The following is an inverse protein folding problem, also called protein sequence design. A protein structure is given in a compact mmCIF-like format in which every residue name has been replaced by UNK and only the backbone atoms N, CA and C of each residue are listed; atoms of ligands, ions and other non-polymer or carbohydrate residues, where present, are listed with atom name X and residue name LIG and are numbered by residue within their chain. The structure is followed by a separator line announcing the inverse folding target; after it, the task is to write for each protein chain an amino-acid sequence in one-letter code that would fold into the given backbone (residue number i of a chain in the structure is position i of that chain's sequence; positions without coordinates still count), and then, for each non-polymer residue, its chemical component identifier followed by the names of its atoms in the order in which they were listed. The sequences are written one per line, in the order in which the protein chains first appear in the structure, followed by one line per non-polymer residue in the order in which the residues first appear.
data_IF_133340938536
#
_entry.id   IF_133340938536
#
_cell.length_a   1.000
_cell.length_b   1.000
_cell.length_c   1.000
_cell.angle_alpha   90.00
_cell.angle_beta   90.00
_cell.angle_gamma   90.00
#
_symmetry.space_group_name_H-M   'P 1'
#
loop_
_entity.id
_entity.type
_entity.pdbx_description
1 polymer ?
#
# COMPACT_ATOMS: atom_id res chain seq x y z
N UNK A 1 -4.70 76.94 18.38
CA UNK A 1 -3.38 77.26 17.87
C UNK A 1 -2.66 76.19 19.14
N UNK A 2 -1.81 75.07 17.89
CA UNK A 2 -1.41 74.93 17.12
C UNK A 2 -1.05 73.47 16.74
N UNK A 3 -0.47 73.33 15.48
CA UNK A 3 -0.67 72.00 14.74
C UNK A 3 0.40 71.51 14.87
N UNK A 4 0.92 69.68 14.98
CA UNK A 4 2.21 69.18 14.54
C UNK A 4 0.92 67.91 13.87
N UNK A 5 1.29 67.53 12.98
CA UNK A 5 2.25 67.07 11.82
C UNK A 5 2.39 65.54 12.26
N UNK A 6 1.28 64.81 10.89
CA UNK A 6 1.38 63.63 10.79
C UNK A 6 2.81 63.25 10.14
N UNK A 7 3.72 62.53 10.79
CA UNK A 7 4.73 61.73 9.95
C UNK A 7 4.74 60.23 9.92
N UNK A 8 4.32 60.16 8.26
CA UNK A 8 4.56 58.28 7.96
C UNK A 8 6.04 58.19 8.01
N UNK A 9 6.47 57.00 7.84
CA UNK A 9 8.22 56.19 8.55
C UNK A 9 7.88 56.68 6.76
N UNK A 10 8.89 56.45 6.03
CA UNK A 10 9.45 56.43 4.72
C UNK A 10 10.04 55.21 4.64
N UNK A 11 9.36 54.58 3.31
CA UNK A 11 9.17 52.95 2.95
C UNK A 11 10.53 53.14 2.31
N UNK A 12 11.61 52.55 2.78
CA UNK A 12 12.92 52.31 1.91
C UNK A 12 13.26 51.04 1.31
N UNK A 13 13.25 51.51 -0.07
CA UNK A 13 12.91 50.48 -1.08
C UNK A 13 13.99 49.07 0.04
N UNK A 14 13.07 48.16 0.20
CA UNK A 14 14.05 46.83 0.57
C UNK A 14 14.11 46.00 -0.78
N UNK A 15 15.70 46.06 -0.81
CA UNK A 15 16.40 45.40 -2.04
C UNK A 15 15.92 43.77 -2.04
N UNK A 16 15.27 43.50 -3.13
CA UNK A 16 15.44 41.80 -3.04
C UNK A 16 15.85 41.02 -1.90
N UNK A 17 14.96 40.12 -1.27
CA UNK A 17 15.02 38.79 -0.03
C UNK A 17 15.44 37.90 -1.02
N UNK A 18 15.81 37.57 -2.39
CA UNK A 18 16.08 36.41 -2.85
C UNK A 18 17.36 35.83 -2.90
N UNK A 19 18.34 36.57 -2.69
CA UNK A 19 19.83 35.75 -2.66
C UNK A 19 20.38 35.08 -1.21
N UNK A 20 19.07 34.69 -0.37
CA UNK A 20 19.34 34.28 0.48
C UNK A 20 19.20 32.34 0.93
N UNK A 21 18.08 32.57 -0.22
CA UNK A 21 17.55 31.23 -0.59
C UNK A 21 17.06 30.99 -2.19
N UNK A 22 18.54 31.05 -2.66
CA UNK A 22 18.80 30.61 -4.28
C UNK A 22 17.27 30.39 -4.97
N UNK A 23 16.69 31.67 -4.68
CA UNK A 23 15.08 31.87 -5.48
C UNK A 23 15.35 32.52 -6.60
N UNK A 24 15.70 32.18 -7.68
CA UNK A 24 15.61 33.37 -9.00
C UNK A 24 13.84 33.49 -9.64
N UNK A 25 13.82 34.96 -9.25
CA UNK A 25 12.54 35.38 -9.79
C UNK A 25 12.65 35.09 -11.26
N UNK A 26 11.11 34.85 -12.16
CA UNK A 26 10.68 34.63 -13.38
C UNK A 26 9.86 35.36 -13.93
N UNK A 27 9.74 36.06 -14.76
CA UNK A 27 8.88 36.96 -15.28
C UNK A 27 7.65 36.30 -16.20
N UNK A 28 7.98 35.56 -16.94
CA UNK A 28 7.45 34.14 -17.80
C UNK A 28 6.52 32.97 -17.18
N UNK A 29 6.68 33.00 -15.97
CA UNK A 29 6.05 31.32 -15.00
C UNK A 29 6.43 30.91 -14.02
N UNK A 30 5.61 29.87 -13.63
CA UNK A 30 6.36 29.40 -12.66
C UNK A 30 6.89 28.16 -12.26
N UNK A 31 7.55 28.00 -13.26
CA UNK A 31 8.34 26.99 -14.46
C UNK A 31 9.80 27.03 -14.00
N UNK A 32 10.65 26.28 -14.18
CA UNK A 32 11.61 26.01 -14.93
C UNK A 32 11.96 27.11 -16.59
N UNK A 33 12.45 28.54 -16.25
CA UNK A 33 12.52 28.51 -18.03
C UNK A 33 13.97 27.98 -18.33
N UNK A 34 13.71 27.77 -19.86
CA UNK A 34 15.00 27.47 -20.27
C UNK A 34 15.72 28.15 -20.96
N UNK A 35 15.29 29.30 -20.59
CA UNK A 35 16.30 30.39 -20.68
C UNK A 35 16.99 31.74 -20.10
N UNK A 36 17.28 30.86 -18.89
CA UNK A 36 17.75 31.07 -17.63
C UNK A 36 19.23 30.74 -17.70
N UNK A 37 19.96 31.42 -18.42
CA UNK A 37 21.76 31.11 -18.22
C UNK A 37 22.02 30.83 -16.51
N UNK A 38 21.75 31.42 -15.33
CA UNK A 38 22.33 31.66 -14.61
C UNK A 38 22.01 30.53 -13.91
N UNK A 39 20.54 29.58 -13.98
CA UNK A 39 20.19 28.26 -13.41
C UNK A 39 20.99 27.57 -13.73
N UNK A 40 21.61 27.73 -14.90
CA UNK A 40 22.30 26.45 -15.47
C UNK A 40 23.17 26.11 -15.02
N UNK A 41 24.05 27.46 -14.93
CA UNK A 41 25.69 27.62 -14.45
C UNK A 41 25.82 27.21 -12.63
N UNK A 42 24.51 27.38 -12.22
CA UNK A 42 24.66 27.35 -11.15
C UNK A 42 24.10 26.02 -10.27
N UNK A 43 23.01 25.64 -10.60
CA UNK A 43 22.75 24.50 -10.62
C UNK A 43 22.70 23.02 -11.19
N UNK A 44 23.27 22.92 -12.17
CA UNK A 44 23.54 21.73 -13.14
C UNK A 44 25.12 22.06 -13.75
N UNK A 45 25.67 22.74 -12.95
CA UNK A 45 26.92 22.86 -13.27
C UNK A 45 27.93 21.23 -13.37
N UNK A 46 27.41 20.82 -12.39
CA UNK A 46 28.12 19.41 -11.75
C UNK A 46 27.41 18.02 -12.59
N UNK A 47 26.55 18.54 -13.47
CA UNK A 47 26.07 17.46 -14.00
C UNK A 47 26.08 17.71 -15.93
N UNK A 48 27.20 19.05 -16.19
CA UNK A 48 27.55 19.48 -17.28
C UNK A 48 29.03 18.99 -18.26
N UNK A 49 29.48 18.11 -16.85
CA UNK A 49 30.54 17.77 -17.46
C UNK A 49 30.64 15.54 -17.32
N UNK A 50 29.22 15.60 -17.09
CA UNK A 50 28.65 13.73 -17.25
C UNK A 50 27.78 13.67 -18.05
N UNK A 51 27.62 12.55 -18.59
CA UNK A 51 26.66 12.27 -19.65
C UNK A 51 25.66 12.01 -18.97
N UNK A 52 24.50 12.37 -19.37
CA UNK A 52 23.27 12.42 -18.15
C UNK A 52 22.80 10.69 -18.95
N UNK A 53 22.51 9.84 -18.60
CA UNK A 53 21.74 9.22 -18.63
C UNK A 53 20.98 8.64 -17.12
N UNK A 54 19.28 8.10 -17.49
CA UNK A 54 18.75 8.00 -16.40
C UNK A 54 18.72 6.58 -16.28
N UNK A 55 18.80 6.62 -14.93
CA UNK A 55 18.85 5.24 -13.79
C UNK A 55 17.24 5.24 -13.54
N UNK A 56 16.40 4.88 -14.36
CA UNK A 56 15.05 3.94 -14.08
C UNK A 56 14.87 2.61 -13.94
N UNK A 57 15.42 2.65 -12.44
CA UNK A 57 15.63 1.25 -11.64
C UNK A 57 14.63 1.23 -10.69
N UNK A 58 13.84 0.72 -10.13
CA UNK A 58 12.48 0.53 -9.06
C UNK A 58 13.28 0.40 -7.80
N UNK A 59 13.31 0.82 -6.79
CA UNK A 59 13.68 0.56 -5.63
C UNK A 59 13.61 -0.60 -4.80
N UNK A 60 13.02 -1.52 -5.37
CA UNK A 60 12.58 -2.96 -4.90
C UNK A 60 13.91 -3.94 -5.51
N UNK A 61 15.09 -3.43 -5.80
CA UNK A 61 15.89 -4.63 -6.42
C UNK A 61 17.52 -3.92 -5.96
N UNK A 62 16.93 -3.14 -5.11
CA UNK A 62 18.73 -2.22 -4.48
C UNK A 62 19.87 -3.64 -3.83
N UNK A 63 19.12 -4.76 -3.13
CA UNK A 63 19.96 -5.49 -2.89
C UNK A 63 20.85 -6.47 -3.57
N UNK A 64 20.44 -6.58 -4.99
CA UNK A 64 21.63 -7.27 -5.83
C UNK A 64 22.57 -6.33 -7.20
N UNK A 65 23.81 -5.74 -6.50
CA UNK A 65 24.32 -4.71 -6.82
C UNK A 65 25.64 -5.36 -7.74
N UNK A 66 25.42 -6.33 -7.40
CA UNK A 66 26.54 -7.77 -8.02
C UNK A 66 26.42 -8.03 -9.33
N UNK A 67 26.90 -7.94 -9.84
CA UNK A 67 27.07 -8.84 -11.42
C UNK A 67 28.52 -9.36 -11.98
N UNK A 68 28.70 -10.45 -11.53
CA UNK A 68 30.09 -11.29 -12.20
C UNK A 68 30.15 -10.69 -13.60
N UNK A 69 31.31 -10.35 -14.25
CA UNK A 69 31.84 -10.19 -15.46
C UNK A 69 32.56 -11.54 -15.83
N UNK A 70 32.18 -12.66 -16.31
CA UNK A 70 32.76 -13.58 -17.13
C UNK A 70 32.92 -13.91 -19.05
N UNK A 71 33.66 -13.50 -19.80
CA UNK A 71 34.07 -13.81 -20.90
C UNK A 71 34.04 -14.69 -21.78
N UNK A 72 33.73 -15.98 -20.79
CA UNK A 72 33.62 -17.50 -21.19
C UNK A 72 31.97 -17.26 -21.59
N UNK A 73 30.94 -16.90 -20.85
CA UNK A 73 29.76 -16.96 -20.24
C UNK A 73 28.81 -16.88 -21.33
N UNK A 74 29.14 -15.84 -22.38
CA UNK A 74 27.72 -15.81 -23.33
C UNK A 74 28.34 -16.66 -24.33
N UNK A 75 29.08 -17.49 -24.46
CA UNK A 75 29.75 -18.54 -25.01
C UNK A 75 28.34 -19.70 -25.07
N UNK A 76 28.19 -20.00 -23.71
CA UNK A 76 27.15 -21.04 -23.45
C UNK A 76 25.96 -20.83 -23.28
N UNK A 77 25.53 -19.04 -23.03
CA UNK A 77 24.13 -19.18 -23.46
C UNK A 77 23.83 -18.82 -24.70
N UNK A 78 24.21 -18.50 -25.59
CA UNK A 78 24.05 -18.50 -27.26
C UNK A 78 23.48 -19.98 -27.68
N UNK A 79 23.66 -20.67 -26.82
CA UNK A 79 23.38 -22.10 -27.12
C UNK A 79 21.75 -22.97 -26.72
N UNK A 80 21.70 -21.67 -25.51
CA UNK A 80 20.34 -21.71 -24.78
C UNK A 80 19.01 -21.18 -24.30
N UNK A 81 19.10 -20.05 -24.92
CA UNK A 81 18.19 -19.30 -25.09
C UNK A 81 18.79 -17.41 -25.74
N UNK A 82 18.23 -17.34 -26.87
CA UNK A 82 18.47 -15.96 -27.55
C UNK A 82 17.74 -14.71 -27.42
N UNK A 83 17.50 -14.75 -25.93
CA UNK A 83 17.14 -13.57 -25.57
C UNK A 83 17.62 -12.29 -24.69
N UNK A 84 18.62 -11.45 -24.90
CA UNK A 84 19.30 -10.71 -23.89
C UNK A 84 18.15 -9.95 -23.83
N UNK A 85 18.00 -9.49 -22.53
CA UNK A 85 16.33 -8.49 -22.17
C UNK A 85 16.62 -7.15 -22.25
N UNK A 86 17.52 -6.65 -22.40
CA UNK A 86 18.22 -5.25 -21.86
C UNK A 86 18.31 -4.09 -23.28
N UNK A 87 18.39 -4.50 -24.66
CA UNK A 87 18.44 -3.26 -25.83
C UNK A 87 19.54 -2.23 -25.69
N UNK A 88 20.83 -2.71 -24.61
CA UNK A 88 22.25 -2.17 -24.65
C UNK A 88 22.82 -2.70 -25.91
N UNK A 89 22.97 -2.71 -26.83
CA UNK A 89 24.06 -2.95 -28.00
C UNK A 89 25.18 -2.53 -27.76
N UNK A 90 26.11 -2.52 -26.64
CA UNK A 90 27.55 -2.53 -26.59
C UNK A 90 28.37 -3.00 -28.22
N UNK A 91 28.50 -2.26 -29.01
CA UNK A 91 28.97 -2.99 -30.02
C UNK A 91 30.39 -3.77 -30.10
N UNK A 92 30.85 -4.84 -29.23
CA UNK A 92 32.07 -5.62 -29.50
C UNK A 92 31.16 -6.55 -30.93
N UNK A 93 32.27 -5.71 -31.54
CA UNK A 93 32.69 -5.75 -33.29
C UNK A 93 33.22 -7.98 -32.71
N UNK A 94 32.30 -8.42 -33.71
CA UNK A 94 32.63 -10.21 -34.04
C UNK A 94 34.19 -10.14 -34.11
N UNK A 95 35.30 -8.84 -34.75
CA UNK A 95 36.44 -8.61 -35.36
C UNK A 95 37.52 -9.16 -34.36
N UNK A 96 37.43 -9.42 -32.52
CA UNK A 96 38.46 -10.37 -32.08
C UNK A 96 38.52 -11.92 -32.55
N UNK A 97 37.40 -12.41 -33.21
CA UNK A 97 37.68 -14.29 -33.20
C UNK A 97 38.80 -14.18 -34.77
N UNK A 98 38.94 -12.87 -35.60
CA UNK A 98 39.59 -12.81 -36.40
C UNK A 98 41.48 -13.33 -36.11
N UNK A 99 41.74 -13.01 -35.04
CA UNK A 99 43.03 -13.21 -34.74
C UNK A 99 43.57 -14.39 -34.50
N UNK A 100 44.18 -15.71 -34.90
CA UNK A 100 44.75 -16.84 -34.98
C UNK A 100 46.00 -16.46 -34.29
N UNK A 101 46.25 -17.09 -33.53
CA UNK A 101 48.05 -17.14 -32.73
C UNK A 101 48.79 -17.62 -33.40
N UNK A 102 49.62 -16.70 -34.38
CA UNK A 102 50.39 -17.66 -35.48
C UNK A 102 50.94 -18.34 -33.93
N UNK A 103 51.83 -19.89 -34.02
CA UNK A 103 52.30 -21.11 -33.41
C UNK A 103 53.55 -21.56 -34.46
N UNK A 104 54.99 -21.58 -34.55
CA UNK A 104 55.51 -22.10 -35.40
C UNK A 104 56.08 -23.80 -34.91
N UNK A 105 55.56 -23.80 -34.06
CA UNK A 105 55.42 -25.60 -33.28
C UNK A 105 54.51 -26.58 -34.20
N UNK A 106 55.10 -27.59 -34.63
CA UNK A 106 54.56 -28.50 -35.57
C UNK A 106 53.65 -29.27 -34.58
N UNK A 107 52.04 -29.39 -34.74
CA UNK A 107 51.20 -29.91 -33.82
C UNK A 107 51.76 -31.34 -33.57
N UNK A 108 51.32 -32.06 -32.32
CA UNK A 108 51.46 -33.10 -31.99
C UNK A 108 50.08 -33.35 -32.74
N UNK A 109 49.75 -34.56 -33.35
CA UNK A 109 48.53 -35.23 -33.56
C UNK A 109 47.83 -35.84 -32.37
N UNK A 110 47.35 -35.14 -31.48
CA UNK A 110 46.60 -35.63 -30.20
C UNK A 110 45.54 -36.70 -30.58
N UNK A 111 46.13 -37.97 -30.73
CA UNK A 111 45.46 -39.10 -30.55
C UNK A 111 44.50 -39.33 -29.55
N UNK A 112 42.98 -39.64 -29.76
CA UNK A 112 41.90 -39.79 -29.12
C UNK A 112 42.52 -40.58 -27.96
N UNK A 113 41.42 -40.35 -26.68
CA UNK A 113 41.47 -41.30 -25.32
C UNK A 113 41.30 -40.27 -24.68
N UNK A 114 40.71 -40.19 -23.34
CA UNK A 114 39.52 -41.22 -23.08
C UNK A 114 38.51 -40.76 -22.09
N UNK A 115 37.19 -40.57 -22.98
CA UNK A 115 36.38 -40.05 -21.40
C UNK A 115 35.73 -41.86 -20.84
N UNK A 116 36.50 -41.77 -19.45
CA UNK A 116 35.95 -42.64 -18.68
C UNK A 116 33.98 -42.72 -18.88
N UNK A 117 33.30 -43.39 -19.39
CA UNK A 117 31.80 -43.81 -18.61
C UNK A 117 31.05 -44.80 -19.67
N UNK A 118 30.82 -46.44 -19.54
CA UNK A 118 30.17 -47.27 -19.68
C UNK A 118 30.23 -48.13 -20.81
N UNK A 119 30.73 -48.92 -20.33
CA UNK A 119 30.87 -50.55 -21.53
C UNK A 119 29.37 -51.14 -21.42
N UNK A 120 28.31 -50.67 -22.28
CA UNK A 120 27.41 -51.27 -22.66
C UNK A 120 27.44 -52.84 -23.43
N UNK A 121 27.08 -53.90 -22.47
CA UNK A 121 27.19 -55.30 -22.83
C UNK A 121 26.11 -55.10 -23.37
N UNK A 122 26.74 -55.98 -24.78
CA UNK A 122 25.89 -56.38 -26.03
C UNK A 122 24.75 -57.53 -25.97
N UNK A 123 23.67 -57.71 -26.41
CA UNK A 123 22.59 -58.19 -26.09
C UNK A 123 22.73 -59.51 -27.20
N UNK A 124 22.84 -60.78 -25.93
CA UNK A 124 22.77 -62.35 -26.64
C UNK A 124 21.36 -62.49 -27.12
N UNK A 125 21.13 -62.73 -28.07
CA UNK A 125 19.22 -63.04 -28.95
C UNK A 125 18.87 -63.81 -28.21
N UNK A 126 18.23 -64.58 -27.20
CA UNK A 126 17.42 -65.35 -26.90
C UNK A 126 16.03 -65.17 -27.08
N UNK A 127 14.64 -66.04 -27.66
CA UNK A 127 13.21 -65.37 -27.92
C UNK A 127 12.39 -65.58 -26.50
N UNK A 128 12.15 -64.27 -26.36
CA UNK A 128 10.92 -64.40 -25.19
C UNK A 128 9.62 -62.98 -25.81
N UNK A 129 9.26 -63.12 -26.59
CA UNK A 129 8.26 -61.98 -27.29
C UNK A 129 7.15 -62.24 -26.07
N UNK A 130 6.39 -63.16 -25.58
CA UNK A 130 5.35 -63.37 -24.95
C UNK A 130 5.51 -62.73 -23.46
N UNK A 131 6.45 -62.48 -22.76
CA UNK A 131 6.66 -62.15 -21.48
C UNK A 131 7.17 -60.54 -21.26
N UNK A 132 7.61 -59.65 -22.10
CA UNK A 132 7.72 -58.65 -22.36
C UNK A 132 6.27 -57.73 -22.93
N UNK A 133 5.59 -58.06 -23.18
CA UNK A 133 4.17 -58.01 -23.32
C UNK A 133 2.96 -57.75 -21.99
N UNK A 134 3.46 -58.86 -21.56
CA UNK A 134 2.70 -59.00 -20.06
C UNK A 134 3.04 -57.67 -19.02
N UNK A 135 4.36 -57.38 -18.52
CA UNK A 135 5.13 -56.42 -18.49
C UNK A 135 4.61 -55.42 -18.67
N UNK A 136 4.44 -54.84 -19.77
CA UNK A 136 3.86 -53.37 -20.47
C UNK A 136 2.42 -53.55 -20.28
N UNK A 137 1.46 -54.35 -19.98
CA UNK A 137 0.43 -54.17 -19.81
C UNK A 137 0.26 -53.60 -18.21
N UNK A 138 0.85 -54.42 -17.23
CA UNK A 138 1.05 -54.55 -15.71
C UNK A 138 0.98 -52.99 -15.35
N UNK A 139 2.40 -52.21 -15.88
CA UNK A 139 2.85 -51.05 -15.89
C UNK A 139 1.65 -50.15 -16.46
N UNK A 140 0.96 -50.32 -17.27
CA UNK A 140 0.02 -49.16 -18.17
C UNK A 140 -1.10 -49.69 -16.77
N UNK A 141 -1.60 -50.98 -16.51
CA UNK A 141 -2.38 -50.66 -15.28
C UNK A 141 -2.13 -50.24 -14.00
N UNK A 142 -0.78 -49.71 -13.62
CA UNK A 142 0.01 -49.44 -12.63
C UNK A 142 -0.32 -48.07 -12.95
N UNK A 143 0.08 -47.18 -14.04
CA UNK A 143 0.08 -45.82 -14.52
C UNK A 143 -1.54 -45.15 -14.19
N UNK A 144 -2.23 -46.20 -15.03
CA UNK A 144 -4.08 -45.56 -14.88
C UNK A 144 -4.16 -45.25 -13.84
N UNK A 145 -3.96 -45.93 -12.51
CA UNK A 145 -4.94 -46.06 -11.18
C UNK A 145 -3.70 -44.61 -10.34
N UNK A 146 -2.67 -44.49 -11.33
CA UNK A 146 -1.73 -43.29 -10.29
C UNK A 146 -2.26 -42.10 -10.94
N UNK A 147 -2.28 -41.93 -12.10
CA UNK A 147 -3.25 -40.63 -12.71
C UNK A 147 -4.45 -40.36 -12.43
N UNK A 148 -5.57 -41.37 -12.37
CA UNK A 148 -6.72 -40.86 -11.35
C UNK A 148 -6.78 -40.05 -9.84
N UNK A 149 -5.96 -40.86 -9.20
CA UNK A 149 -5.36 -40.20 -8.20
C UNK A 149 -4.78 -39.44 -7.94
N UNK A 150 -4.09 -38.94 -8.72
CA UNK A 150 -3.33 -37.18 -9.06
C UNK A 150 -4.32 -36.15 -10.10
N UNK A 151 -5.61 -36.30 -10.62
CA UNK A 151 -6.14 -35.66 -11.24
C UNK A 151 -7.90 -35.08 -9.79
N UNK A 152 -7.93 -36.64 -9.20
CA UNK A 152 -8.59 -36.48 -8.15
C UNK A 152 -8.05 -35.48 -7.01
N UNK A 153 -6.99 -35.26 -6.84
CA UNK A 153 -5.96 -34.32 -6.13
C UNK A 153 -5.49 -32.66 -6.19
N UNK A 154 -5.87 -32.95 -7.72
CA UNK A 154 -5.87 -31.52 -8.38
C UNK A 154 -6.82 -30.84 -8.04
N UNK A 155 -8.27 -31.71 -8.29
CA UNK A 155 -9.42 -31.23 -8.22
C UNK A 155 -10.02 -30.46 -6.98
N UNK A 156 -9.33 -31.51 -5.88
CA UNK A 156 -9.82 -31.42 -4.32
C UNK A 156 -8.62 -30.01 -3.87
N UNK A 157 -7.50 -29.78 -4.38
CA UNK A 157 -6.45 -28.33 -4.33
C UNK A 157 -7.49 -27.35 -4.90
N UNK A 158 -7.94 -27.77 -6.07
CA UNK A 158 -9.04 -26.45 -6.37
C UNK A 158 -9.70 -25.74 -6.03
N UNK A 159 -11.01 -27.00 -5.50
CA UNK A 159 -11.61 -26.70 -4.75
C UNK A 159 -11.64 -26.25 -3.07
N UNK A 160 -10.42 -26.54 -2.63
CA UNK A 160 -9.42 -26.26 -1.39
C UNK A 160 -9.09 -24.27 -1.43
N UNK A 161 -8.62 -24.28 -2.77
CA UNK A 161 -8.34 -23.16 -3.19
C UNK A 161 -9.88 -22.34 -3.25
N UNK A 162 -10.72 -22.60 -4.44
CA UNK A 162 -11.97 -21.86 -4.38
C UNK A 162 -12.76 -21.66 -2.81
N UNK A 163 -12.71 -22.47 -1.99
CA UNK A 163 -13.00 -22.31 -0.35
C UNK A 163 -12.58 -21.37 0.38
N UNK A 164 -11.03 -21.47 0.52
CA UNK A 164 -10.31 -20.42 0.90
C UNK A 164 -10.50 -19.17 0.65
N UNK A 165 -10.79 -19.08 -0.58
CA UNK A 165 -10.97 -17.72 -1.19
C UNK A 165 -12.42 -17.06 -0.89
N UNK A 166 -13.44 -18.04 -0.47
CA UNK A 166 -14.65 -17.49 -0.09
C UNK A 166 -15.23 -17.51 1.13
N UNK A 167 -14.00 -18.22 2.10
CA UNK A 167 -13.45 -17.87 3.27
C UNK A 167 -13.32 -16.46 3.55
N UNK A 168 -12.11 -15.99 2.56
CA UNK A 168 -11.72 -14.77 2.97
C UNK A 168 -12.45 -13.63 2.68
N UNK A 169 -14.07 -13.88 1.94
CA UNK A 169 -14.93 -13.06 2.01
C UNK A 169 -15.95 -12.82 2.97
N UNK A 170 -16.11 -13.57 4.30
CA UNK A 170 -16.90 -13.63 4.87
C UNK A 170 -16.70 -13.47 6.32
N UNK A 171 -15.39 -13.21 6.45
CA UNK A 171 -15.02 -12.33 7.54
C UNK A 171 -15.31 -10.31 7.78
N UNK A 172 -15.54 -10.12 6.51
CA UNK A 172 -16.28 -8.81 6.01
C UNK A 172 -17.35 -8.15 6.45
N UNK A 173 -18.29 -9.35 6.84
CA UNK A 173 -19.91 -9.26 6.33
C UNK A 173 -20.08 -9.91 7.65
N UNK A 174 -19.62 -9.78 8.88
CA UNK A 174 -20.15 -9.88 10.32
C UNK A 174 -21.24 -8.47 10.74
N UNK A 175 -22.59 -8.83 10.31
CA UNK A 175 -23.17 -7.78 10.70
C UNK A 175 -22.88 -7.17 12.47
N UNK A 176 -23.22 -5.70 12.32
CA UNK A 176 -22.79 -5.11 13.93
C UNK A 176 -24.19 -5.13 14.55
N UNK A 177 -25.46 -5.61 13.69
CA UNK A 177 -26.71 -6.00 14.19
C UNK A 177 -27.34 -6.97 13.02
N UNK A 178 -28.12 -7.88 13.16
CA UNK A 178 -28.61 -8.95 13.00
C UNK A 178 -30.08 -8.24 12.34
N UNK A 179 -30.59 -8.10 11.47
CA UNK A 179 -31.69 -7.63 10.94
C UNK A 179 -32.63 -8.54 11.48
N UNK A 180 -33.63 -8.09 11.60
CA UNK A 180 -35.06 -9.16 11.96
C UNK A 180 -36.37 -8.83 11.08
N UNK A 181 -37.02 -9.34 10.61
CA UNK A 181 -38.12 -9.36 9.85
C UNK A 181 -39.18 -8.36 10.00
N UNK A 182 -39.27 -7.61 11.14
CA UNK A 182 -39.88 -6.96 11.89
C UNK A 182 -39.56 -5.73 10.89
N UNK A 183 -38.35 -5.11 10.68
CA UNK A 183 -37.63 -4.09 10.44
C UNK A 183 -38.32 -3.64 8.98
N UNK A 184 -38.80 -2.68 8.79
CA UNK A 184 -39.40 -1.63 7.12
C UNK A 184 -38.18 -1.25 6.74
N UNK A 185 -37.63 -1.38 5.51
CA UNK A 185 -36.68 -0.71 4.64
C UNK A 185 -37.24 0.90 4.65
N UNK A 186 -36.41 1.49 4.63
CA UNK A 186 -37.23 3.20 4.94
C UNK A 186 -35.94 3.59 3.51
N UNK A 187 -34.88 3.91 3.67
CA UNK A 187 -33.93 4.21 2.39
C UNK A 187 -33.21 3.53 2.28
N UNK A 188 -32.80 3.24 1.06
CA UNK A 188 -31.22 2.45 0.60
C UNK A 188 -30.27 3.44 -0.36
N UNK A 189 -29.17 3.82 0.97
CA UNK A 189 -28.30 5.00 -0.12
C UNK A 189 -27.05 3.89 -0.13
N UNK A 190 -26.63 3.89 -1.77
CA UNK A 190 -25.13 3.51 -1.81
C UNK A 190 -24.09 4.35 -1.12
N UNK A 191 -23.19 4.34 -0.81
CA UNK A 191 -22.24 5.29 -0.34
C UNK A 191 -21.30 5.74 -0.92
N UNK A 192 -21.53 5.22 -2.64
CA UNK A 192 -20.67 5.77 -3.59
C UNK A 192 -21.03 7.07 -3.95
N UNK A 193 -22.45 7.26 -3.76
CA UNK A 193 -23.36 8.78 -4.03
C UNK A 193 -22.72 9.72 -2.93
N UNK A 194 -22.67 9.37 -1.46
CA UNK A 194 -22.42 10.22 -0.63
C UNK A 194 -21.28 11.53 -0.77
N UNK A 195 -20.33 10.88 -1.42
CA UNK A 195 -19.09 11.54 -2.17
C UNK A 195 -19.82 12.72 -3.34
N UNK A 196 -21.14 12.92 -3.26
CA UNK A 196 -21.30 13.88 -4.48
C UNK A 196 -22.08 15.08 -3.48
N UNK A 197 -22.56 14.43 -2.23
CA UNK A 197 -23.26 15.68 -1.61
C UNK A 197 -22.26 16.72 -1.06
N UNK A 198 -22.20 17.76 -1.43
CA UNK A 198 -21.18 18.44 -0.58
C UNK A 198 -22.02 19.53 0.42
N UNK A 199 -21.74 19.56 1.99
CA UNK A 199 -22.04 20.55 2.11
C UNK A 199 -21.32 22.15 2.03
N UNK A 200 -21.47 23.49 1.78
CA UNK A 200 -20.70 24.46 1.56
C UNK A 200 -20.41 25.00 3.04
N UNK A 201 -19.15 25.14 3.36
CA UNK A 201 -18.66 25.37 4.44
C UNK A 201 -18.90 26.81 4.98
N UNK A 202 -18.56 27.50 3.87
CA UNK A 202 -18.75 28.69 4.11
C UNK A 202 -20.19 29.58 4.25
N UNK A 203 -21.48 28.33 4.43
CA UNK A 203 -23.05 29.02 5.32
C UNK A 203 -22.75 28.22 6.54
N UNK A 204 -21.66 27.81 6.88
CA UNK A 204 -21.66 27.05 8.60
C UNK A 204 -21.71 27.71 9.36
N UNK A 205 -22.44 28.61 10.39
CA UNK A 205 -22.37 29.09 11.49
C UNK A 205 -22.01 28.60 12.46
N UNK A 206 -20.89 28.31 13.12
CA UNK A 206 -20.59 27.38 14.30
C UNK A 206 -20.45 28.36 15.13
N UNK A 207 -21.56 28.53 16.63
CA UNK A 207 -21.39 28.78 17.95
C UNK A 207 -21.34 27.71 19.07
N UNK A 208 -20.47 28.03 19.84
CA UNK A 208 -20.01 27.70 21.01
C UNK A 208 -21.37 27.78 22.30
N UNK A 209 -22.05 26.71 22.61
CA UNK A 209 -23.21 27.26 23.72
C UNK A 209 -22.82 26.89 25.41
N UNK A 210 -21.51 25.91 25.52
CA UNK A 210 -20.79 25.65 26.64
C UNK A 210 -19.64 25.04 26.76
N UNK A 211 -18.71 25.42 27.95
CA UNK A 211 -17.32 24.82 27.34
C UNK A 211 -17.44 23.83 29.43
N UNK A 212 -17.01 22.50 29.23
CA UNK A 212 -17.24 21.42 30.43
C UNK A 212 -15.88 21.00 30.33
N UNK A 213 -15.13 20.28 31.41
CA UNK A 213 -14.10 19.76 31.89
C UNK A 213 -12.61 20.38 32.51
N UNK A 214 -11.70 19.84 32.18
CA UNK A 214 -10.44 19.75 32.58
C UNK A 214 -9.46 19.70 31.46
N UNK A 215 -8.55 20.35 31.01
CA UNK A 215 -7.42 20.17 29.93
C UNK A 215 -6.11 20.18 30.84
N UNK A 216 -5.45 18.79 30.95
CA UNK A 216 -4.08 18.88 31.31
C UNK A 216 -2.78 19.52 30.47
N UNK A 217 -2.05 19.80 30.66
CA UNK A 217 -0.77 19.97 29.87
C UNK A 217 -0.15 18.72 29.46
N UNK A 218 0.30 19.15 28.14
CA UNK A 218 1.01 18.29 27.00
C UNK A 218 2.93 18.07 27.59
N UNK A 219 3.14 17.24 27.83
CA UNK A 219 4.53 17.01 28.04
C UNK A 219 5.58 17.29 26.72
N UNK A 220 6.14 18.15 26.42
CA UNK A 220 6.79 18.35 25.17
C UNK A 220 8.05 16.82 25.09
N UNK A 221 8.75 16.92 26.27
CA UNK A 221 9.61 15.81 25.94
C UNK A 221 8.91 14.12 25.07
N UNK A 222 7.44 13.92 25.27
CA UNK A 222 7.16 13.08 24.03
C UNK A 222 7.37 13.41 22.31
N UNK A 223 7.46 14.89 21.88
CA UNK A 223 7.66 14.92 20.91
C UNK A 223 9.44 14.52 20.54
N UNK A 224 10.11 14.27 21.35
CA UNK A 224 11.80 13.56 21.47
C UNK A 224 11.65 12.20 20.74
N UNK A 225 10.97 11.35 21.40
CA UNK A 225 10.59 9.97 21.60
C UNK A 225 11.06 9.63 19.58
N UNK A 226 11.63 8.72 19.63
CA UNK A 226 12.50 8.39 18.82
C UNK A 226 12.93 6.70 18.05
N UNK A 227 12.39 6.26 17.42
CA UNK A 227 11.96 4.51 17.02
C UNK A 227 13.84 3.85 17.55
N UNK A 228 14.69 4.80 17.93
CA UNK A 228 16.39 4.19 18.91
C UNK A 228 16.50 4.38 20.33
N UNK A 229 14.99 5.60 20.77
CA UNK A 229 15.06 5.95 21.55
C UNK A 229 13.82 5.65 21.98
N UNK A 230 13.17 4.73 22.25
CA UNK A 230 11.81 4.14 22.50
C UNK A 230 11.93 4.51 23.82
N UNK A 231 10.44 5.12 24.21
CA UNK A 231 9.90 4.94 25.75
C UNK A 231 8.62 3.92 26.16
N UNK A 232 8.75 2.93 27.11
CA UNK A 232 7.81 1.96 27.58
C UNK A 232 6.90 2.92 27.77
N UNK A 233 5.53 2.26 26.69
CA UNK A 233 4.11 2.27 27.19
C UNK A 233 3.74 2.43 28.58
N UNK A 234 3.16 2.90 29.44
CA UNK A 234 2.24 2.80 30.98
C UNK A 234 0.87 2.71 30.59
N UNK A 235 0.84 1.44 31.42
CA UNK A 235 -0.70 1.38 31.77
C UNK A 235 -1.19 1.78 32.43
N UNK A 236 -2.03 3.46 32.56
CA UNK A 236 -2.61 4.21 32.99
C UNK A 236 -3.99 3.49 33.23
N UNK A 237 -4.48 2.92 33.07
CA UNK A 237 -5.97 2.49 32.97
C UNK A 237 -6.63 2.41 34.32
N UNK A 238 -5.75 2.44 35.45
CA UNK A 238 -6.36 2.59 37.14
C UNK A 238 -6.56 4.16 37.38
N UNK A 239 -5.49 5.05 36.91
CA UNK A 239 -5.21 6.09 37.05
C UNK A 239 -6.52 7.21 36.28
N UNK A 240 -7.46 6.86 34.90
CA UNK A 240 -8.22 7.55 34.55
C UNK A 240 -9.52 6.70 34.15
N UNK A 241 -10.64 7.45 34.68
CA UNK A 241 -11.62 7.27 33.97
C UNK A 241 -12.52 7.46 32.42
N UNK A 242 -12.55 6.46 31.87
CA UNK A 242 -12.67 6.77 30.43
C UNK A 242 -14.20 6.45 30.43
N UNK A 243 -14.86 7.62 29.69
CA UNK A 243 -16.35 7.63 29.64
C UNK A 243 -16.95 7.93 28.16
N UNK A 244 -17.71 6.81 28.15
CA UNK A 244 -18.41 6.64 26.60
C UNK A 244 -19.94 6.92 26.46
N UNK A 245 -20.04 7.76 26.92
CA UNK A 245 -21.06 8.43 27.57
C UNK A 245 -22.14 8.30 25.72
N UNK A 246 -23.54 7.70 25.65
CA UNK A 246 -24.26 8.34 24.28
C UNK A 246 -24.70 9.50 24.47
N UNK A 247 -25.49 10.09 23.35
CA UNK A 247 -26.13 11.12 23.43
C UNK A 247 -27.28 11.25 24.12
N UNK A 248 -27.87 10.04 23.93
CA UNK A 248 -29.28 9.90 24.98
C UNK A 248 -28.76 9.79 26.71
N UNK A 249 -27.83 9.53 26.94
CA UNK A 249 -27.30 9.29 28.71
C UNK A 249 -26.68 10.94 28.72
N UNK A 250 -26.05 11.86 27.77
CA UNK A 250 -25.63 13.25 28.04
C UNK A 250 -26.49 13.69 28.72
N UNK A 251 -26.63 14.57 29.68
CA UNK A 251 -27.69 15.43 30.50
C UNK A 251 -27.38 16.69 29.95
N UNK A 252 -26.38 17.26 29.46
CA UNK A 252 -25.81 18.41 28.53
C UNK A 252 -26.77 18.77 27.67
N UNK A 253 -26.88 17.19 26.21
CA UNK A 253 -27.17 17.43 25.43
C UNK A 253 -28.81 17.32 25.60
N UNK A 254 -29.54 16.74 26.52
CA UNK A 254 -31.03 16.85 27.13
C UNK A 254 -31.22 18.28 27.24
N UNK A 255 -30.35 18.73 28.24
CA UNK A 255 -30.66 19.86 28.85
C UNK A 255 -30.66 21.13 27.73
N UNK A 256 -29.94 21.71 26.95
CA UNK A 256 -29.53 21.83 25.70
C UNK A 256 -30.84 21.81 24.95
N UNK A 257 -31.10 20.63 24.61
CA UNK A 257 -32.73 20.23 23.37
C UNK A 257 -33.77 20.73 24.17
N UNK A 258 -34.17 20.67 25.42
CA UNK A 258 -35.16 20.83 26.22
C UNK A 258 -35.50 22.78 26.54
N UNK A 259 -34.38 23.16 26.81
CA UNK A 259 -34.29 24.32 27.10
C UNK A 259 -33.42 25.43 26.69
N UNK A 260 -33.34 25.34 25.74
CA UNK A 260 -32.98 26.23 24.68
C UNK A 260 -33.11 27.00 24.42
N UNK A 261 -32.83 28.64 24.46
CA UNK A 261 -33.66 29.47 23.68
C UNK A 261 -33.40 29.53 22.04
N UNK A 262 -32.86 28.74 22.00
CA UNK A 262 -32.49 28.39 20.06
C UNK A 262 -33.19 27.11 20.09
N UNK A 263 -34.35 26.56 19.02
CA UNK A 263 -34.34 25.38 19.05
C UNK A 263 -33.60 24.77 18.16
N UNK A 264 -33.76 23.65 19.24
CA UNK A 264 -32.71 22.43 18.37
C UNK A 264 -33.19 21.33 17.83
N UNK A 265 -32.75 21.25 16.63
CA UNK A 265 -33.67 20.38 16.03
C UNK A 265 -32.61 19.01 15.70
N UNK A 266 -31.32 18.95 15.68
CA UNK A 266 -30.87 17.38 15.69
C UNK A 266 -29.56 17.74 16.76
N UNK A 267 -29.62 16.72 17.11
CA UNK A 267 -28.58 16.39 18.29
C UNK A 267 -27.50 14.91 18.39
N UNK A 268 -26.38 15.00 18.37
CA UNK A 268 -25.22 13.97 18.02
C UNK A 268 -24.06 14.18 19.60
N UNK A 269 -23.80 13.09 18.99
CA UNK A 269 -21.51 13.24 19.43
C UNK A 269 -21.05 13.67 18.59
N UNK A 270 -19.77 13.70 18.51
CA UNK A 270 -18.57 13.61 17.91
C UNK A 270 -17.95 12.73 17.06
N UNK A 271 -18.12 11.52 17.98
CA UNK A 271 -18.09 10.22 17.20
C UNK A 271 -19.10 9.53 16.49
N UNK A 272 -20.43 9.99 16.73
CA UNK A 272 -21.16 9.52 15.59
C UNK A 272 -21.31 10.30 14.97
N UNK A 273 -21.18 11.13 14.63
CA UNK A 273 -21.14 12.86 13.77
C UNK A 273 -19.91 12.17 12.79
N UNK A 274 -18.68 12.03 13.45
CA UNK A 274 -17.42 11.55 12.98
C UNK A 274 -17.44 10.21 11.78
N UNK A 275 -18.59 9.31 12.63
CA UNK A 275 -18.79 8.11 11.84
C UNK A 275 -19.82 8.04 10.78
N UNK A 276 -20.28 9.53 10.84
CA UNK A 276 -21.41 9.49 9.59
C UNK A 276 -21.22 10.26 8.69
N UNK A 277 -19.77 11.10 9.14
CA UNK A 277 -19.21 12.11 7.91
C UNK A 277 -17.89 10.85 7.07
N UNK A 278 -17.50 10.45 8.13
CA UNK A 278 -16.43 9.17 7.54
C UNK A 278 -17.50 8.02 6.45
N UNK A 279 -18.25 8.06 6.78
CA UNK A 279 -19.38 6.82 6.38
C UNK A 279 -18.71 5.62 4.85
N UNK A 280 -18.68 7.02 3.59
CA UNK A 280 -17.87 6.30 2.65
C UNK A 280 -16.59 5.39 2.70
N UNK A 281 -16.13 6.23 3.53
CA UNK A 281 -14.63 5.05 3.55
C UNK A 281 -14.98 3.37 4.38
N UNK A 282 -15.99 3.44 5.40
CA UNK A 282 -15.81 2.14 5.80
C UNK A 282 -16.23 1.31 5.48
N UNK A 283 -15.81 -0.26 5.44
CA UNK A 283 -15.81 -1.12 5.38
C UNK A 283 -16.70 -2.24 6.31
N UNK A 284 -15.97 -1.97 7.20
CA UNK A 284 -16.79 -2.51 8.51
C UNK A 284 -18.29 -2.70 8.54
N UNK A 285 -19.18 -3.31 8.87
CA UNK A 285 -20.41 -3.12 9.22
C UNK A 285 -20.68 -1.82 10.80
N UNK A 286 -20.82 -1.23 10.95
CA UNK A 286 -21.22 -0.38 12.15
C UNK A 286 -23.24 0.32 11.91
N UNK A 287 -23.56 0.64 12.94
CA UNK A 287 -25.01 0.73 12.93
C UNK A 287 -25.18 2.01 14.20
N UNK A 288 -26.28 3.04 13.74
CA UNK A 288 -26.33 3.95 14.86
C UNK A 288 -28.17 3.68 14.96
N UNK A 289 -28.45 4.71 16.17
CA UNK A 289 -29.95 4.52 16.95
C UNK A 289 -30.17 6.03 16.60
N UNK A 290 -31.41 6.21 15.86
CA UNK A 290 -32.31 7.24 15.59
C UNK A 290 -33.73 7.12 15.98
N UNK A 291 -33.70 8.40 17.20
CA UNK A 291 -34.81 8.58 17.96
C UNK A 291 -35.48 9.77 17.80
N UNK A 292 -36.40 9.82 16.71
CA UNK A 292 -37.27 11.15 16.26
C UNK A 292 -38.39 11.13 17.34
N UNK A 293 -38.49 12.18 18.38
CA UNK A 293 -39.32 13.07 19.28
C UNK A 293 -40.17 14.26 19.02
N UNK A 294 -40.86 14.38 18.48
CA UNK A 294 -41.77 16.01 18.81
C UNK A 294 -40.96 17.00 17.75
N UNK A 295 -40.97 16.38 16.55
CA UNK A 295 -39.84 17.03 15.18
C UNK A 295 -38.16 17.15 15.73
N UNK A 296 -37.83 16.85 16.80
CA UNK A 296 -36.44 16.54 16.75
C UNK A 296 -35.75 15.41 16.43
N UNK A 297 -34.51 14.92 16.21
CA UNK A 297 -34.26 14.15 16.31
C UNK A 297 -32.75 13.66 16.56
N UNK A 298 -32.58 12.73 17.97
CA UNK A 298 -31.35 12.36 18.26
C UNK A 298 -30.65 11.12 17.76
N UNK A 299 -29.50 11.24 17.74
CA UNK A 299 -28.70 10.50 16.57
C UNK A 299 -27.79 10.01 17.43
N UNK A 300 -27.73 8.46 17.57
CA UNK A 300 -27.24 7.66 19.00
C UNK A 300 -26.51 6.35 18.52
N UNK A 301 -25.17 6.16 19.33
CA UNK A 301 -24.66 4.69 19.21
C UNK A 301 -25.30 4.17 20.31
N UNK A 302 -25.14 2.66 20.33
CA UNK A 302 -25.58 1.51 21.09
C UNK A 302 -24.54 1.84 23.06
N UNK A 303 -24.78 1.14 23.59
CA UNK A 303 -23.81 1.30 24.76
C UNK A 303 -22.89 0.31 24.45
N UNK A 304 -20.91 0.23 24.20
CA UNK A 304 -20.30 -1.05 23.72
C UNK A 304 -20.55 -1.31 22.37
N UNK A 305 -21.22 -0.03 21.61
CA UNK A 305 -21.04 -0.52 20.22
C UNK A 305 -19.60 -0.52 19.51
N UNK A 306 -19.49 -1.26 18.29
CA UNK A 306 -18.59 -1.29 17.55
C UNK A 306 -17.77 0.26 17.04
N UNK A 307 -18.42 1.36 17.30
CA UNK A 307 -18.56 2.76 16.91
C UNK A 307 -17.27 2.51 18.14
N UNK A 308 -17.44 2.42 19.32
CA UNK A 308 -16.78 3.03 20.18
C UNK A 308 -14.73 2.22 20.19
N UNK A 309 -15.10 1.30 19.26
CA UNK A 309 -13.62 0.38 18.80
C UNK A 309 -12.86 0.84 17.94
N UNK A 310 -11.78 0.93 17.91
CA UNK A 310 -10.64 1.61 16.68
C UNK A 310 -10.89 0.21 15.86
N UNK A 311 -10.53 0.46 14.59
CA UNK A 311 -10.48 -0.53 13.52
C UNK A 311 -9.19 -0.85 12.92
N UNK A 312 -8.23 -1.35 13.24
CA UNK A 312 -6.92 -1.53 12.54
C UNK A 312 -6.60 -2.84 11.32
N UNK A 313 -6.45 -1.45 10.17
CA UNK A 313 -5.69 -2.53 8.83
C UNK A 313 -7.10 -2.72 8.02
N UNK A 314 -8.05 -2.09 8.42
CA UNK A 314 -9.88 -2.15 7.53
C UNK A 314 -9.26 -1.90 6.06
N UNK A 315 -8.71 -0.91 5.83
CA UNK A 315 -8.67 -0.43 4.15
C UNK A 315 -7.39 -1.39 3.20
N UNK A 316 -6.85 -2.20 4.45
CA UNK A 316 -5.77 -2.91 3.75
C UNK A 316 -6.49 -3.69 2.42
N UNK A 317 -5.41 -3.74 1.17
CA UNK A 317 -5.86 -4.64 0.35
C UNK A 317 -6.35 -6.02 0.91
N UNK A 318 -5.67 -6.55 2.39
CA UNK A 318 -5.73 -7.88 2.97
C UNK A 318 -5.98 -7.52 4.12
N UNK A 319 -7.10 -7.06 4.85
CA UNK A 319 -7.05 -6.84 6.06
C UNK A 319 -7.32 -8.13 7.10
N UNK A 320 -6.64 -7.53 8.12
CA UNK A 320 -7.03 -8.87 8.92
C UNK A 320 -8.11 -9.94 9.55
N UNK A 321 -7.78 -11.32 8.93
CA UNK A 321 -8.75 -12.42 8.84
C UNK A 321 -9.29 -12.71 10.48
N UNK A 322 -10.66 -13.03 11.12
CA UNK A 322 -10.67 -13.18 12.24
C UNK A 322 -9.95 -14.80 12.10
N UNK A 323 -9.70 -15.72 11.48
CA UNK A 323 -9.00 -16.82 11.71
C UNK A 323 -7.59 -17.14 11.02
N UNK A 324 -6.99 -15.78 11.68
CA UNK A 324 -5.25 -15.49 11.07
C UNK A 324 -4.66 -15.62 11.87
N UNK A 325 -4.94 -16.47 13.34
CA UNK A 325 -4.10 -16.99 14.12
C UNK A 325 -4.05 -18.05 14.32
#
# INVERSE_FOLDING_TARGET
MEQASEERPHFEHIANPGSLFGCHPQSAGWGPSTCDKEVRTECLAALAHLPFEPNVRPSLFSHQLFRACDFTFHVQQRQRDGRDPRGITVAFADEEQQFQTVDNRPLLRRGGGGGWLHKRRAPVKQSTAAFNEKNKEEEELRLGKKGKSEQKKQQQQQQARFARIHARHRAFSEWSVQPTNEWAVEAEIPLSQLYKHAVESGKIKVKDLAWRGELRTYNKQADQIRTKLPVALQNLSSNFDYYWVTTQDDDLIKEQMLNSSEPIDVAATDQVLACLMAAPQSKYSWHLHLTKVEGKLLIDKANGSIVDLLTVNETASEPPMQDAE
#
